data_IF_997175240665
#
_entry.id   IF_997175240665
#
_cell.length_a   1.000
_cell.length_b   1.000
_cell.length_c   1.000
_cell.angle_alpha   90.00
_cell.angle_beta   90.00
_cell.angle_gamma   90.00
#
_symmetry.space_group_name_H-M   'P 1'
#
loop_
_entity.id
_entity.type
_entity.pdbx_description
1 polymer ?
#
# COMPACT_ATOMS: atom_id res chain seq x y z
N UNK A 1 -16.03 11.95 0.76
CA UNK A 1 -15.58 11.61 1.93
C UNK A 1 -14.32 11.79 2.11
N UNK A 2 -13.40 12.56 3.04
CA UNK A 2 -12.42 13.15 3.74
C UNK A 2 -11.22 11.93 4.32
N UNK A 3 -10.06 11.44 3.34
CA UNK A 3 -9.42 10.49 3.81
C UNK A 3 -8.32 11.25 5.11
N UNK A 4 -7.83 10.59 5.65
CA UNK A 4 -7.04 10.87 6.44
C UNK A 4 -5.16 9.92 6.68
N UNK A 5 -4.51 10.38 6.97
CA UNK A 5 -3.33 9.92 6.89
C UNK A 5 -3.30 7.83 7.06
N UNK A 6 -4.09 7.94 8.29
CA UNK A 6 -4.34 6.64 8.72
C UNK A 6 -4.96 5.62 7.77
N UNK A 7 -6.04 6.14 6.61
CA UNK A 7 -6.66 5.52 5.77
C UNK A 7 -5.75 4.80 4.89
N UNK A 8 -4.56 5.93 4.30
CA UNK A 8 -3.49 5.01 3.85
C UNK A 8 -2.46 4.16 4.14
N UNK A 9 -2.60 4.29 5.20
CA UNK A 9 -1.47 3.14 6.25
C UNK A 9 -2.54 1.67 6.24
N UNK A 10 -3.67 1.94 6.40
CA UNK A 10 -4.77 1.08 6.34
C UNK A 10 -4.85 0.62 4.92
N UNK A 11 -4.91 0.88 3.91
CA UNK A 11 -4.76 0.64 2.64
C UNK A 11 -3.84 -0.62 2.10
N UNK A 12 -2.40 0.11 2.96
CA UNK A 12 -1.10 -0.71 2.27
C UNK A 12 -1.40 -1.93 3.15
N UNK A 13 -1.29 -1.89 4.05
CA UNK A 13 -1.60 -3.00 5.58
C UNK A 13 -2.30 -4.25 4.94
N UNK A 14 -3.94 -3.40 4.52
CA UNK A 14 -4.91 -4.64 3.97
C UNK A 14 -4.53 -4.81 2.38
N UNK A 15 -3.14 -4.79 1.70
CA UNK A 15 -3.22 -4.92 0.53
C UNK A 15 -2.19 -6.33 0.57
N UNK A 16 -1.14 -5.32 1.68
CA UNK A 16 -0.02 -6.38 2.48
C UNK A 16 -0.48 -8.12 2.91
N UNK A 17 -1.66 -7.99 3.55
CA UNK A 17 -2.15 -8.85 4.29
C UNK A 17 -2.65 -9.76 3.37
N UNK A 18 -3.54 -8.90 2.53
CA UNK A 18 -3.96 -9.97 0.62
C UNK A 18 -2.68 -11.06 0.30
N UNK A 19 -1.52 -9.97 0.20
CA UNK A 19 -0.61 -10.58 -0.86
C UNK A 19 0.17 -11.75 0.40
N UNK A 20 0.19 -11.70 1.60
CA UNK A 20 0.92 -12.62 2.67
C UNK A 20 0.20 -13.90 2.65
N UNK A 21 -1.55 -13.83 3.24
CA UNK A 21 -2.51 -14.65 3.16
C UNK A 21 -2.61 -15.63 1.91
N UNK A 22 -2.68 -14.87 0.91
CA UNK A 22 -2.89 -15.77 -0.60
C UNK A 22 -1.86 -16.27 -0.94
N UNK A 23 -0.42 -15.68 -0.98
CA UNK A 23 1.08 -16.91 -0.90
C UNK A 23 1.21 -17.77 -0.42
N UNK A 24 1.32 -17.30 0.93
CA UNK A 24 1.60 -18.52 1.92
C UNK A 24 1.13 -20.11 2.01
N UNK A 25 0.17 -20.55 0.62
CA UNK A 25 0.00 -22.09 0.24
C UNK A 25 -0.20 -21.91 -1.01
N UNK A 26 0.39 -21.49 -1.77
CA UNK A 26 0.36 -21.02 -3.06
C UNK A 26 1.38 -21.60 -3.66
N UNK A 27 0.53 -22.75 -4.59
CA UNK A 27 2.20 -23.18 -5.79
C UNK A 27 2.39 -22.47 -6.80
N UNK A 28 3.63 -22.74 -7.43
CA UNK A 28 3.49 -21.79 -9.04
C UNK A 28 2.61 -22.07 -9.88
N UNK A 29 2.46 -23.48 -10.16
CA UNK A 29 1.80 -23.53 -11.06
C UNK A 29 0.05 -23.56 -10.87
N UNK A 30 -0.38 -23.44 -9.55
CA UNK A 30 -1.62 -22.73 -9.54
C UNK A 30 -1.94 -21.21 -9.27
N UNK A 31 -0.82 -20.76 -9.46
CA UNK A 31 -0.49 -18.86 -9.69
C UNK A 31 -0.55 -18.63 -10.88
N UNK A 32 0.00 -19.67 -11.60
CA UNK A 32 0.72 -19.55 -13.05
C UNK A 32 -0.92 -19.34 -14.09
N UNK A 33 -1.19 -20.37 -13.60
CA UNK A 33 -2.72 -20.43 -14.18
C UNK A 33 -3.77 -20.13 -13.89
N UNK A 34 -3.96 -19.32 -12.49
CA UNK A 34 -5.29 -18.67 -12.71
C UNK A 34 -4.57 -17.27 -12.40
N UNK A 35 -5.30 -16.62 -14.15
CA UNK A 35 -5.24 -15.12 -14.07
C UNK A 35 -5.97 -13.71 -13.30
N UNK A 36 -6.89 -14.99 -13.18
CA UNK A 36 -7.55 -13.82 -12.04
C UNK A 36 -6.96 -13.57 -10.53
N UNK A 37 -5.97 -14.68 -10.42
CA UNK A 37 -5.53 -14.10 -9.12
C UNK A 37 -4.46 -13.38 -9.39
N UNK A 38 -3.30 -13.33 -10.27
CA UNK A 38 -2.28 -12.98 -11.18
C UNK A 38 -2.98 -11.66 -10.71
N UNK A 39 -4.01 -11.09 -11.60
CA UNK A 39 -4.37 -9.72 -11.85
C UNK A 39 -4.73 -8.56 -10.33
N UNK A 40 -5.25 -9.72 -9.56
CA UNK A 40 -5.74 -9.74 -7.81
C UNK A 40 -3.97 -9.19 -7.23
N UNK A 41 -3.10 -9.70 -7.73
CA UNK A 41 -1.64 -9.75 -7.07
C UNK A 41 -1.34 -8.30 -7.62
N UNK A 42 -0.67 -8.04 -9.05
CA UNK A 42 -1.01 -6.44 -9.76
C UNK A 42 -1.20 -5.98 -9.14
N UNK A 43 -2.64 -6.16 -9.22
CA UNK A 43 -3.94 -4.77 -8.77
C UNK A 43 -3.07 -4.38 -6.66
N UNK A 44 -2.68 -5.16 -5.87
CA UNK A 44 -2.41 -4.99 -4.56
C UNK A 44 -0.96 -4.24 -4.71
N UNK A 45 -0.10 -4.58 -5.51
CA UNK A 45 0.72 -4.19 -5.66
C UNK A 45 0.93 -2.68 -6.03
N UNK A 46 0.32 -2.42 -6.88
CA UNK A 46 0.10 -1.20 -7.69
C UNK A 46 -0.96 0.21 -6.72
N UNK A 47 -1.61 -0.85 -5.84
CA UNK A 47 -2.29 -0.17 -4.30
C UNK A 47 -1.24 0.14 -3.65
N UNK A 48 -0.55 -0.50 -3.24
CA UNK A 48 0.80 -0.31 -2.61
C UNK A 48 1.50 0.36 -2.84
N UNK A 49 2.10 0.49 -4.32
CA UNK A 49 2.98 1.44 -4.46
C UNK A 49 2.46 2.89 -5.41
N UNK A 50 1.12 3.27 -5.47
CA UNK A 50 0.17 4.36 -5.91
C UNK A 50 0.20 5.12 -4.27
N UNK A 51 0.00 4.55 -3.36
CA UNK A 51 -0.29 5.30 -1.90
C UNK A 51 1.04 5.30 -1.69
N UNK A 52 2.43 4.48 -0.88
CA UNK A 52 3.10 5.02 -1.59
C UNK A 52 4.29 6.37 -2.33
N UNK A 53 3.76 6.62 -3.18
CA UNK A 53 4.07 7.85 -4.27
C UNK A 53 3.55 8.70 -4.50
N UNK A 54 2.16 9.14 -3.81
CA UNK A 54 1.35 9.76 -4.33
C UNK A 54 0.64 10.68 -2.75
N UNK A 55 0.46 9.44 -2.39
CA UNK A 55 -0.25 9.85 -0.82
C UNK A 55 0.79 10.10 0.16
N UNK A 56 1.62 9.57 0.47
CA UNK A 56 2.71 9.54 1.66
C UNK A 56 3.73 10.36 1.44
N UNK A 57 4.39 11.26 0.22
CA UNK A 57 4.93 12.40 0.23
C UNK A 57 4.82 13.78 1.03
N UNK A 58 3.47 13.80 0.39
CA UNK A 58 2.66 14.82 1.61
C UNK A 58 2.75 14.92 2.78
N UNK A 59 2.73 13.81 3.36
CA UNK A 59 2.93 13.71 4.84
C UNK A 59 4.29 13.80 5.48
N UNK A 60 5.48 13.48 4.57
CA UNK A 60 6.89 13.93 4.66
C UNK A 60 6.79 15.51 4.87
N UNK A 61 6.62 15.86 3.64
CA UNK A 61 6.55 17.51 3.59
C UNK A 61 5.59 18.42 4.67
N UNK A 62 4.38 17.80 5.56
CA UNK A 62 4.11 18.54 6.14
C UNK A 62 5.02 18.26 7.83
N UNK A 63 5.24 16.97 8.26
CA UNK A 63 6.00 16.66 9.26
C UNK A 63 7.29 17.62 9.13
N UNK A 64 7.84 17.65 8.17
CA UNK A 64 8.93 18.87 7.79
C UNK A 64 8.85 19.94 8.22
N UNK A 65 7.75 20.71 7.59
CA UNK A 65 7.43 21.43 7.91
C UNK A 65 6.87 22.10 9.64
N UNK A 66 6.50 21.20 10.29
CA UNK A 66 6.00 21.52 11.72
C UNK A 66 6.97 21.13 12.43
N UNK A 67 8.66 20.67 12.02
CA UNK A 67 9.56 20.60 12.95
C UNK A 67 10.56 21.73 12.64
N UNK A 68 10.08 22.16 11.84
CA UNK A 68 10.58 23.44 11.32
C UNK A 68 10.02 25.08 12.40
N UNK A 69 8.80 24.71 12.09
CA UNK A 69 8.27 25.71 12.90
C UNK A 69 8.29 25.43 14.46
N UNK A 70 8.78 24.38 15.06
CA UNK A 70 9.06 24.11 16.24
C UNK A 70 10.60 24.45 17.09
N UNK A 71 11.62 24.61 16.03
CA UNK A 71 12.77 24.90 15.86
C UNK A 71 13.07 26.12 15.86
N UNK A 72 11.98 27.48 15.56
CA UNK A 72 11.81 28.81 15.75
C UNK A 72 11.49 29.24 16.89
#
# INVERSE_FOLDING_TARGET
>A
MKRYYEDYINDILEECNYLINRSGNLTFLEFERNEDLRRAFIRSLEIIWLTIKEDIPYLKNEIEKISNEIKD
#
